data_IF_736479829004
#
_entry.id   IF_736479829004
#
_cell.length_a   1.000
_cell.length_b   1.000
_cell.length_c   1.000
_cell.angle_alpha   90.00
_cell.angle_beta   90.00
_cell.angle_gamma   90.00
#
_symmetry.space_group_name_H-M   'P 1'
#
loop_
_entity.id
_entity.type
_entity.pdbx_description
1 polymer ?
#
# COMPACT_ATOMS: atom_id res chain seq x y z
N UNK A 1 1.31 -11.38 -7.23
CA UNK A 1 0.35 -10.61 -6.41
C UNK A 1 -0.43 -9.51 -7.41
N UNK A 2 -1.40 -9.40 -7.15
CA UNK A 2 -2.87 -8.78 -8.34
C UNK A 2 -3.18 -7.46 -7.95
N UNK A 3 -3.40 -6.63 -8.51
CA UNK A 3 -3.74 -5.14 -7.98
C UNK A 3 -4.68 -4.83 -6.74
N UNK A 4 -5.95 -5.29 -7.21
CA UNK A 4 -7.09 -6.00 -6.16
C UNK A 4 -6.47 -6.45 -4.68
N UNK A 5 -5.65 -7.20 -4.38
CA UNK A 5 -5.08 -7.45 -3.68
C UNK A 5 -3.94 -6.50 -2.78
N UNK A 6 -3.54 -6.18 -3.90
CA UNK A 6 -2.73 -4.92 -3.06
C UNK A 6 -3.27 -3.94 -2.73
N UNK A 7 -4.53 -3.20 -3.08
CA UNK A 7 -5.27 -2.41 -2.63
C UNK A 7 -6.03 -2.63 -1.51
N UNK A 8 -6.36 -3.72 -1.10
CA UNK A 8 -6.75 -4.82 0.13
C UNK A 8 -5.82 -4.15 1.21
N UNK A 9 -4.92 -4.66 1.12
CA UNK A 9 -3.70 -4.22 2.13
C UNK A 9 -3.54 -2.61 2.25
N UNK A 10 -3.56 -2.41 1.22
CA UNK A 10 -3.50 -0.80 1.21
C UNK A 10 -4.30 -0.03 2.17
N UNK A 11 -5.91 -0.53 1.68
CA UNK A 11 -7.16 -0.11 2.32
C UNK A 11 -6.97 -0.26 3.99
N UNK A 12 -6.71 -1.57 4.02
CA UNK A 12 -7.21 -1.88 5.63
C UNK A 12 -5.74 -1.65 6.57
N UNK A 13 -4.52 -1.20 6.00
CA UNK A 13 -3.12 -0.61 6.53
C UNK A 13 -3.76 1.03 6.81
N UNK A 14 -4.66 1.47 5.59
CA UNK A 14 -5.07 3.19 6.08
C UNK A 14 -6.07 3.44 6.96
N UNK A 15 -7.12 2.17 7.25
CA UNK A 15 -8.26 2.27 7.91
C UNK A 15 -7.60 1.99 9.17
N UNK A 16 -6.81 1.28 9.94
CA UNK A 16 -5.72 1.24 10.86
C UNK A 16 -5.40 2.25 11.29
N UNK A 17 -4.55 3.14 10.51
CA UNK A 17 -4.17 3.99 10.81
C UNK A 17 -4.39 5.57 10.98
N UNK A 18 -5.98 5.36 10.15
CA UNK A 18 -6.59 6.40 10.78
C UNK A 18 -7.51 6.34 11.80
N UNK A 19 -8.00 5.14 12.33
CA UNK A 19 -8.47 4.46 13.91
C UNK A 19 -7.78 5.25 14.63
N UNK A 20 -6.23 5.21 14.32
CA UNK A 20 -5.01 5.37 15.25
C UNK A 20 -4.81 6.57 15.58
N UNK A 21 -5.44 7.58 14.69
CA UNK A 21 -5.93 8.84 14.88
C UNK A 21 -4.03 9.54 14.41
N UNK A 22 -3.81 8.81 13.46
CA UNK A 22 -2.54 8.91 12.41
C UNK A 22 -2.90 9.89 11.31
N UNK A 23 -2.12 10.82 10.94
CA UNK A 23 -2.49 12.11 9.63
C UNK A 23 -2.55 11.28 8.73
N UNK A 24 -3.83 11.83 7.82
CA UNK A 24 -4.14 10.94 6.45
C UNK A 24 -2.70 10.81 5.52
N UNK A 25 -1.95 11.79 5.72
CA UNK A 25 0.15 11.96 5.04
C UNK A 25 0.85 10.82 4.91
N UNK A 26 0.86 10.63 6.58
CA UNK A 26 1.38 9.39 7.02
C UNK A 26 0.41 7.69 7.06
N UNK A 27 -0.43 8.53 7.50
CA UNK A 27 -1.52 6.85 7.10
C UNK A 27 -0.92 6.49 5.60
N UNK A 28 -1.44 7.40 4.73
CA UNK A 28 -0.80 6.74 3.03
C UNK A 28 0.26 6.45 2.88
N UNK A 29 1.66 6.90 3.99
CA UNK A 29 3.08 6.49 3.76
C UNK A 29 3.14 4.97 4.84
N UNK A 30 2.39 4.84 5.48
CA UNK A 30 2.09 3.47 6.60
C UNK A 30 1.60 2.71 5.49
N UNK A 31 0.95 2.72 4.81
CA UNK A 31 -0.28 1.92 4.03
C UNK A 31 0.52 1.37 2.97
N UNK A 32 0.71 2.60 2.21
CA UNK A 32 1.80 1.99 1.13
C UNK A 32 3.25 1.04 1.40
N UNK A 33 3.69 1.45 2.70
CA UNK A 33 4.80 0.50 2.79
C UNK A 33 4.30 -0.66 3.51
N UNK A 34 3.28 -0.72 4.22
CA UNK A 34 2.81 -2.20 4.72
C UNK A 34 2.42 -3.07 3.02
N UNK A 35 1.57 -2.79 2.65
CA UNK A 35 1.44 -3.40 1.29
C UNK A 35 2.95 -3.65 0.36
N UNK A 36 3.86 -2.32 0.07
CA UNK A 36 4.73 -3.20 -0.28
C UNK A 36 5.51 -4.24 0.26
N UNK A 37 5.86 -4.31 1.56
CA UNK A 37 6.09 -5.10 2.13
C UNK A 37 5.76 -6.56 1.84
N UNK A 38 4.33 -6.70 2.51
CA UNK A 38 3.88 -7.88 1.55
C UNK A 38 3.40 -8.41 0.20
N UNK A 39 3.87 -7.47 -0.54
CA UNK A 39 4.15 -7.50 -1.84
C UNK A 39 5.36 -7.96 -2.56
N UNK A 40 6.66 -7.08 -1.49
CA UNK A 40 7.83 -8.02 -1.54
C UNK A 40 8.02 -9.32 -1.16
N UNK A 41 7.31 -9.55 -0.32
CA UNK A 41 7.32 -11.21 0.38
C UNK A 41 6.72 -11.88 -0.60
N UNK A 42 5.62 -11.46 -1.06
CA UNK A 42 5.11 -12.93 -2.26
C UNK A 42 5.58 -13.03 -3.94
N UNK A 43 5.77 -11.95 -3.49
CA UNK A 43 6.63 -12.53 -5.14
C UNK A 43 8.06 -12.19 -5.48
N UNK A 44 8.60 -12.09 -4.22
CA UNK A 44 10.20 -11.91 -3.84
C UNK A 44 10.86 -10.91 -4.70
N UNK A 45 10.55 -9.69 -4.76
CA UNK A 45 10.38 -8.27 -5.29
C UNK A 45 11.53 -7.61 -4.27
N UNK A 46 12.25 -6.67 -4.85
CA UNK A 46 12.86 -5.92 -3.84
C UNK A 46 12.37 -4.59 -3.34
N UNK A 47 12.34 -4.44 -1.76
CA UNK A 47 11.47 -3.36 -1.28
C UNK A 47 11.08 -1.85 -2.47
N UNK A 48 12.07 -1.55 -3.07
CA UNK A 48 12.00 -0.34 -3.89
C UNK A 48 11.28 -0.32 -5.12
N UNK A 49 11.25 -1.95 -5.66
CA UNK A 49 10.67 -2.32 -7.34
C UNK A 49 9.28 -2.59 -6.05
N UNK A 50 8.91 -3.28 -5.21
CA UNK A 50 7.51 -3.26 -4.72
C UNK A 50 7.00 -2.31 -4.30
N UNK A 51 7.30 -1.43 -3.55
CA UNK A 51 7.27 0.08 -3.21
C UNK A 51 6.52 1.03 -4.38
N UNK A 52 7.57 0.88 -5.40
CA UNK A 52 6.65 1.86 -7.00
C UNK A 52 5.25 1.34 -7.31
N UNK A 53 5.73 0.09 -7.43
CA UNK A 53 4.55 -0.82 -7.93
C UNK A 53 3.28 -0.67 -6.84
N UNK A 54 3.26 -0.53 -5.96
CA UNK A 54 2.41 -0.02 -4.76
C UNK A 54 2.00 1.10 -4.98
N UNK A 55 2.58 2.17 -5.12
CA UNK A 55 2.31 3.48 -5.38
C UNK A 55 1.63 3.46 -6.40
N UNK A 56 2.44 3.15 -7.84
CA UNK A 56 1.60 3.02 -9.33
C UNK A 56 -0.04 2.10 -9.30
N UNK A 57 -0.47 1.43 -8.07
CA UNK A 57 -1.66 0.75 -8.37
C UNK A 57 -2.67 1.94 -7.33
N UNK A 58 -2.00 2.34 -6.20
CA UNK A 58 -2.46 3.38 -5.38
C UNK A 58 -3.09 4.43 -6.32
N UNK A 59 -2.59 5.15 -7.12
CA UNK A 59 -2.55 6.67 -7.59
C UNK A 59 -3.27 6.11 -9.02
N UNK A 60 -3.47 4.96 -9.83
CA UNK A 60 -4.21 4.34 -10.68
C UNK A 60 -5.48 4.21 -10.13
N UNK A 61 -6.09 3.81 -8.92
CA UNK A 61 -7.07 3.88 -8.68
C UNK A 61 -7.90 4.89 -7.83
N UNK A 62 -6.96 5.84 -7.03
CA UNK A 62 -7.81 7.30 -6.90
C UNK A 62 -7.73 8.35 -8.47
N UNK A 63 -7.35 7.98 -9.56
CA UNK A 63 -7.97 8.28 -10.54
C UNK A 63 -9.08 8.20 -11.36
N UNK A 64 -9.66 6.32 -11.12
CA UNK A 64 -10.96 6.22 -11.58
C UNK A 64 -11.98 6.74 -10.71
#
# INVERSE_FOLDING_TARGET
MDAAAVMDIYDEAFDEAIARGIADCEATREAKTAAAMMLAAMDGLEDMAAYDQVEQVVQSNMLN
#
